data_IF_798868790363
#
_entry.id   IF_798868790363
#
_cell.length_a   1.000
_cell.length_b   1.000
_cell.length_c   1.000
_cell.angle_alpha   90.00
_cell.angle_beta   90.00
_cell.angle_gamma   90.00
#
_symmetry.space_group_name_H-M   'P 1'
#
loop_
_entity.id
_entity.type
_entity.pdbx_description
1 polymer ?
#
# COMPACT_ATOMS: atom_id res chain seq x y z
N UNK A 1 2.55 17.48 2.21
CA UNK A 1 2.79 18.03 3.56
C UNK A 1 3.14 16.53 4.54
N UNK A 2 2.47 15.51 4.19
CA UNK A 2 2.81 14.56 4.67
C UNK A 2 3.99 13.73 4.66
N UNK A 3 4.71 14.12 3.72
CA UNK A 3 6.18 13.54 3.93
C UNK A 3 6.44 14.63 4.82
N UNK A 4 6.65 15.89 5.33
CA UNK A 4 7.62 16.41 5.96
C UNK A 4 6.85 16.32 7.05
N UNK A 5 5.31 15.76 7.53
CA UNK A 5 5.14 15.41 8.96
C UNK A 5 6.15 14.29 8.83
N UNK A 6 5.77 13.00 8.26
CA UNK A 6 6.62 11.88 8.19
C UNK A 6 8.10 12.13 8.73
N UNK A 7 8.32 12.93 7.56
CA UNK A 7 10.36 13.28 7.83
C UNK A 7 10.32 14.27 9.00
N UNK A 8 9.35 14.46 9.45
CA UNK A 8 9.90 15.42 11.20
C UNK A 8 9.68 14.35 11.95
N UNK A 9 8.50 13.71 11.88
CA UNK A 9 8.23 12.50 12.66
C UNK A 9 9.50 11.72 12.94
N UNK A 10 10.06 10.95 11.70
CA UNK A 10 11.42 10.20 11.72
C UNK A 10 12.18 10.78 11.70
N UNK A 11 12.82 11.83 11.93
CA UNK A 11 13.86 12.79 12.18
C UNK A 11 13.89 13.20 14.14
N UNK A 12 12.72 12.98 14.68
CA UNK A 12 13.03 12.98 16.40
C UNK A 12 12.61 10.81 16.66
N UNK A 13 12.14 10.29 15.53
CA UNK A 13 13.07 8.66 16.36
C UNK A 13 14.40 8.62 15.58
N UNK A 14 14.74 9.07 14.96
CA UNK A 14 16.45 8.74 14.87
C UNK A 14 17.00 9.20 15.55
N UNK A 15 16.66 9.93 16.46
CA UNK A 15 17.60 10.65 18.09
C UNK A 15 17.73 9.95 19.41
N UNK A 16 16.70 9.15 19.10
CA UNK A 16 16.16 8.37 20.37
C UNK A 16 16.61 6.63 20.24
N UNK A 17 17.37 6.39 19.26
CA UNK A 17 18.22 4.86 19.48
C UNK A 17 19.62 4.89 20.11
N UNK A 18 19.72 5.28 21.37
CA UNK A 18 21.37 4.17 21.93
C UNK A 18 21.25 3.28 21.77
N UNK A 19 22.31 3.02 20.93
CA UNK A 19 22.77 1.73 20.38
C UNK A 19 23.58 1.21 21.57
N UNK A 20 23.31 0.34 22.51
CA UNK A 20 23.25 -0.28 23.95
C UNK A 20 23.11 -1.49 23.84
N UNK A 21 24.07 -2.74 23.96
CA UNK A 21 24.22 -3.76 24.18
C UNK A 21 23.81 -4.97 24.18
N UNK A 22 23.78 -5.77 23.62
CA UNK A 22 24.29 -7.80 24.52
C UNK A 22 22.92 -8.05 24.93
N UNK A 23 21.83 -9.16 24.53
CA UNK A 23 21.39 -9.74 24.94
C UNK A 23 21.60 -11.22 23.32
N UNK A 24 22.79 -12.06 23.61
CA UNK A 24 22.69 -13.69 23.28
C UNK A 24 21.51 -13.91 22.87
N UNK A 25 21.30 -14.36 20.90
CA UNK A 25 19.93 -14.66 20.52
C UNK A 25 19.54 -16.02 20.73
N UNK A 26 20.36 -16.63 21.90
CA UNK A 26 20.17 -18.25 22.04
C UNK A 26 19.01 -18.54 23.24
N UNK A 27 18.07 -16.95 24.16
CA UNK A 27 17.21 -17.58 25.19
C UNK A 27 15.58 -17.03 24.27
N UNK A 28 15.62 -17.17 23.43
CA UNK A 28 14.29 -17.12 22.51
C UNK A 28 13.57 -18.06 21.89
N UNK A 29 14.73 -19.33 21.77
CA UNK A 29 14.47 -20.21 20.77
C UNK A 29 14.19 -21.62 22.05
N UNK A 30 13.14 -20.95 22.52
CA UNK A 30 13.01 -22.75 23.48
C UNK A 30 11.56 -22.93 23.33
N UNK A 31 10.88 -22.24 22.31
CA UNK A 31 9.04 -22.95 22.54
C UNK A 31 8.24 -22.42 21.71
N UNK A 32 8.52 -22.67 20.06
CA UNK A 32 7.77 -22.51 19.19
C UNK A 32 8.44 -23.75 18.57
N UNK A 33 7.03 -24.80 18.39
CA UNK A 33 6.86 -26.29 17.90
C UNK A 33 7.21 -25.90 16.13
N UNK A 34 7.71 -27.02 15.46
CA UNK A 34 8.38 -27.31 13.87
C UNK A 34 7.11 -26.99 13.13
N UNK A 35 6.91 -26.06 12.48
CA UNK A 35 6.15 -25.92 11.01
C UNK A 35 7.19 -25.79 9.90
N UNK A 36 7.35 -26.47 9.33
CA UNK A 36 7.88 -26.13 7.89
C UNK A 36 7.58 -24.39 7.25
N UNK A 37 8.75 -23.43 7.18
CA UNK A 37 9.01 -22.55 6.64
C UNK A 37 8.47 -22.46 5.23
N UNK A 38 7.64 -21.90 4.58
CA UNK A 38 7.40 -21.48 3.37
C UNK A 38 7.69 -19.66 3.76
N UNK A 39 8.36 -19.06 3.79
CA UNK A 39 8.51 -18.06 3.99
C UNK A 39 7.83 -17.12 2.85
N UNK A 40 7.37 -17.27 1.68
CA UNK A 40 6.60 -16.39 0.96
C UNK A 40 5.30 -16.03 1.59
N UNK A 41 4.43 -16.76 2.26
CA UNK A 41 3.49 -16.90 3.22
C UNK A 41 2.96 -15.91 3.98
N UNK A 42 4.24 -15.88 4.71
CA UNK A 42 4.70 -15.22 6.41
C UNK A 42 4.27 -13.38 5.63
N UNK A 43 4.75 -12.78 4.82
CA UNK A 43 5.55 -10.89 4.14
C UNK A 43 4.10 -11.07 3.38
N UNK A 44 3.67 -11.42 2.76
CA UNK A 44 2.21 -10.89 2.02
C UNK A 44 1.22 -11.13 2.98
N UNK A 45 0.85 -11.43 4.49
CA UNK A 45 -0.29 -11.52 5.10
C UNK A 45 0.32 -10.52 5.93
N UNK A 46 1.59 -10.43 6.34
CA UNK A 46 2.05 -9.25 6.90
C UNK A 46 1.15 -7.72 6.81
N UNK A 47 2.03 -7.79 5.23
CA UNK A 47 1.88 -6.70 4.56
C UNK A 47 0.24 -6.36 4.36
N UNK A 48 -0.93 -7.47 3.92
CA UNK A 48 -2.40 -7.55 4.03
C UNK A 48 -2.50 -7.29 5.42
N UNK A 49 -2.12 -7.40 6.94
CA UNK A 49 -2.66 -6.96 7.98
C UNK A 49 -2.53 -5.50 8.23
N UNK A 50 -0.97 -5.34 7.33
CA UNK A 50 -0.49 -3.58 8.08
C UNK A 50 -1.76 -2.63 6.85
N UNK A 51 -1.88 -3.12 5.60
CA UNK A 51 -2.64 -2.57 5.16
C UNK A 51 -4.12 -1.96 5.99
N UNK A 52 -4.85 -3.39 6.34
CA UNK A 52 -5.75 -3.36 6.93
C UNK A 52 -5.76 -2.40 7.98
N UNK A 53 -4.93 -2.41 8.96
CA UNK A 53 -4.59 -1.96 10.32
C UNK A 53 -4.49 -0.34 9.69
N UNK A 54 -4.01 -0.10 8.39
CA UNK A 54 -3.65 1.17 8.15
C UNK A 54 -5.02 1.82 8.00
N UNK A 55 -6.14 1.17 7.78
CA UNK A 55 -7.75 1.56 7.58
C UNK A 55 -8.25 2.10 8.72
N UNK A 56 -8.39 0.77 9.32
CA UNK A 56 -8.66 1.16 11.38
C UNK A 56 -8.48 2.33 11.83
N UNK A 57 -7.12 2.34 12.03
CA UNK A 57 -6.17 3.42 12.75
C UNK A 57 -6.79 4.37 12.25
N UNK A 58 -6.80 5.34 11.07
CA UNK A 58 -6.73 6.18 11.00
C UNK A 58 -8.31 6.82 11.06
N UNK A 59 -9.17 4.96 10.80
CA UNK A 59 -10.78 5.80 11.08
C UNK A 59 -10.91 6.25 12.78
N UNK A 60 -10.00 5.86 13.54
CA UNK A 60 -10.37 6.05 15.03
C UNK A 60 -9.23 7.48 15.62
N UNK A 61 -7.91 7.73 14.86
CA UNK A 61 -7.33 8.44 15.26
C UNK A 61 -7.32 10.14 14.50
N UNK A 62 -7.45 9.91 13.24
CA UNK A 62 -7.58 10.47 12.20
C UNK A 62 -6.24 11.42 11.93
N UNK A 63 -5.16 10.09 12.47
CA UNK A 63 -3.66 10.28 11.80
C UNK A 63 -2.78 8.75 12.25
N UNK A 64 -1.85 8.97 11.77
CA UNK A 64 -1.19 7.57 11.33
C UNK A 64 -0.24 7.19 12.85
N UNK A 65 -0.32 6.45 13.69
CA UNK A 65 0.73 6.27 14.60
C UNK A 65 2.14 6.49 14.15
N UNK A 66 3.52 6.78 14.88
CA UNK A 66 4.41 6.19 14.05
C UNK A 66 5.10 4.84 14.23
N UNK A 67 4.47 4.24 14.89
CA UNK A 67 4.33 2.87 14.84
C UNK A 67 4.05 2.14 13.77
N UNK A 68 2.89 2.55 13.61
CA UNK A 68 2.42 1.94 12.42
C UNK A 68 3.08 2.16 10.49
N UNK A 69 3.57 3.53 10.85
CA UNK A 69 4.57 4.13 9.84
C UNK A 69 6.13 3.29 9.69
N UNK A 70 6.49 3.11 11.15
CA UNK A 70 7.57 2.38 11.12
C UNK A 70 7.46 1.03 10.53
N UNK A 71 6.39 0.38 10.64
CA UNK A 71 6.11 -0.95 10.49
C UNK A 71 6.21 -1.02 8.80
N UNK A 72 5.17 0.07 8.19
CA UNK A 72 5.03 -0.10 6.92
C UNK A 72 6.40 0.06 6.44
N UNK A 73 7.06 0.80 6.66
CA UNK A 73 8.65 1.51 5.90
C UNK A 73 9.44 0.37 6.13
N UNK A 74 9.33 -0.94 7.22
CA UNK A 74 9.98 -1.69 7.76
C UNK A 74 9.27 -2.69 6.46
N UNK A 75 8.19 -2.98 6.10
CA UNK A 75 7.63 -3.94 5.11
C UNK A 75 7.87 -3.59 3.53
N UNK A 76 7.50 -2.55 3.42
CA UNK A 76 7.36 -2.50 1.92
C UNK A 76 8.82 -1.19 1.54
N UNK A 77 9.64 -0.46 2.42
CA UNK A 77 11.07 0.46 2.13
C UNK A 77 10.65 1.43 1.41
N UNK A 78 11.88 1.02 0.40
CA UNK A 78 11.65 2.11 -0.84
C UNK A 78 10.44 2.57 -1.24
N UNK A 79 9.66 1.26 -1.80
CA UNK A 79 8.16 1.47 -1.71
C UNK A 79 7.09 2.43 -0.80
N UNK A 80 7.41 2.34 0.00
CA UNK A 80 6.15 3.12 1.01
C UNK A 80 6.66 4.60 0.54
N UNK A 81 8.20 4.87 0.82
CA UNK A 81 8.66 6.45 0.83
C UNK A 81 7.84 6.98 -1.02
N UNK A 82 8.27 6.03 -1.51
CA UNK A 82 7.55 6.81 -3.11
C UNK A 82 6.26 6.72 -3.12
N UNK A 83 5.22 5.99 -2.03
CA UNK A 83 4.00 6.00 -2.01
C UNK A 83 3.79 7.13 -1.73
N UNK A 84 4.66 7.85 -0.43
CA UNK A 84 4.10 8.94 0.22
C UNK A 84 4.18 10.25 -0.69
N UNK A 85 5.44 10.00 -1.50
CA UNK A 85 5.41 11.55 -2.20
C UNK A 85 4.25 11.11 -3.47
N UNK A 86 3.75 10.29 -3.70
CA UNK A 86 2.44 10.22 -4.69
C UNK A 86 0.86 10.79 -3.75
N UNK A 87 0.96 10.58 -2.51
CA UNK A 87 0.08 11.10 -1.89
C UNK A 87 -0.07 12.56 -1.54
N UNK A 88 1.43 13.14 -1.56
CA UNK A 88 1.28 14.91 -1.30
C UNK A 88 1.07 15.59 -2.58
N UNK A 89 1.09 14.74 -3.53
CA UNK A 89 1.70 15.18 -5.15
C UNK A 89 0.14 15.16 -5.99
N UNK A 90 -0.98 14.37 -5.54
CA UNK A 90 -1.28 13.90 -6.63
C UNK A 90 -2.98 13.34 -6.03
N UNK A 91 -4.24 13.99 -6.35
CA UNK A 91 -5.19 13.75 -5.55
C UNK A 91 -5.71 11.92 -5.98
N UNK A 92 -6.48 11.28 -4.92
CA UNK A 92 -7.02 9.96 -5.37
C UNK A 92 -8.28 10.41 -5.79
N UNK A 93 -8.79 9.77 -7.12
CA UNK A 93 -10.12 9.66 -7.69
C UNK A 93 -10.70 8.28 -7.18
N UNK A 94 -12.15 8.39 -6.87
CA UNK A 94 -12.68 7.49 -6.63
C UNK A 94 -14.15 6.83 -7.36
N UNK A 95 -13.99 6.34 -7.83
CA UNK A 95 -15.34 5.70 -9.13
C UNK A 95 -16.11 4.85 -8.54
N UNK A 96 -17.36 5.14 -7.75
CA UNK A 96 -19.10 4.68 -7.32
C UNK A 96 -19.58 3.95 -8.59
N UNK A 97 -19.68 3.19 -9.02
CA UNK A 97 -21.09 2.72 -9.76
C UNK A 97 -22.53 2.92 -8.76
N UNK A 98 -23.65 2.53 -9.19
CA UNK A 98 -24.78 2.43 -8.61
C UNK A 98 -25.23 1.20 -8.33
N UNK A 99 -24.44 0.66 -8.91
CA UNK A 99 -24.17 -1.31 -8.38
C UNK A 99 -23.30 -0.93 -7.04
N UNK A 100 -22.44 -0.06 -7.03
CA UNK A 100 -21.63 -0.48 -5.38
C UNK A 100 -20.07 -0.59 -5.61
N UNK A 101 -20.04 -1.00 -7.14
CA UNK A 101 -18.57 -1.48 -7.69
C UNK A 101 -17.98 -0.08 -7.44
N UNK A 102 -16.41 -0.12 -7.18
CA UNK A 102 -15.83 0.91 -6.66
C UNK A 102 -14.39 0.78 -7.57
N UNK A 103 -13.94 1.53 -8.39
CA UNK A 103 -12.38 1.52 -8.81
C UNK A 103 -11.55 2.48 -8.75
N UNK A 104 -10.86 2.51 -8.13
CA UNK A 104 -9.54 3.70 -7.44
C UNK A 104 -8.53 4.51 -8.66
N UNK A 105 -8.61 5.42 -9.20
CA UNK A 105 -7.93 5.84 -10.43
C UNK A 105 -6.34 7.06 -9.54
N UNK A 106 -5.00 6.59 -9.65
CA UNK A 106 -4.23 6.83 -9.04
C UNK A 106 -3.87 7.66 -10.18
N UNK A 107 -2.61 9.18 -10.13
CA UNK A 107 -2.14 9.63 -11.09
C UNK A 107 -0.46 9.14 -11.04
N UNK A 108 0.33 8.50 -11.84
CA UNK A 108 1.43 8.09 -11.45
C UNK A 108 2.13 9.18 -11.81
N UNK A 109 3.75 8.94 -11.58
CA UNK A 109 4.47 10.11 -11.25
C UNK A 109 4.64 11.19 -12.99
N UNK A 110 4.47 10.13 -14.23
CA UNK A 110 4.54 10.39 -15.44
C UNK A 110 3.18 10.84 -16.66
N UNK A 111 2.48 11.35 -15.56
CA UNK A 111 0.98 11.65 -15.43
C UNK A 111 0.04 10.92 -15.62
N UNK A 112 0.46 9.75 -16.69
CA UNK A 112 -0.53 8.08 -16.53
C UNK A 112 -1.32 7.99 -15.58
N UNK A 113 -2.54 7.93 -16.01
CA UNK A 113 -3.72 7.04 -15.03
C UNK A 113 -3.52 5.66 -14.86
N UNK A 114 -3.34 5.33 -13.36
CA UNK A 114 -3.28 3.80 -13.20
C UNK A 114 -4.31 3.89 -12.45
N UNK A 115 -4.96 2.56 -12.35
CA UNK A 115 -6.17 2.46 -12.05
C UNK A 115 -6.28 0.79 -10.99
N UNK A 116 -6.16 1.35 -9.69
CA UNK A 116 -6.17 -0.14 -8.98
C UNK A 116 -8.02 -0.39 -8.08
N UNK A 117 -8.09 -1.95 -8.44
CA UNK A 117 -9.21 -2.60 -7.24
C UNK A 117 -8.56 -2.19 -5.99
N UNK A 118 -10.12 -1.75 -5.05
CA UNK A 118 -9.87 -1.47 -3.41
C UNK A 118 -9.30 -2.96 -2.85
N UNK A 119 -10.32 -4.36 -3.15
CA UNK A 119 -9.66 -5.45 -2.56
C UNK A 119 -8.71 -6.61 -3.07
N UNK A 120 -7.60 -5.77 -4.45
CA UNK A 120 -7.17 -6.83 -5.11
C UNK A 120 -5.73 -6.18 -4.85
N UNK A 121 -4.62 -6.73 -4.22
CA UNK A 121 -3.09 -6.51 -4.57
C UNK A 121 -2.53 -6.97 -6.01
N UNK A 122 -2.74 -6.01 -6.55
CA UNK A 122 -2.48 -5.98 -7.98
C UNK A 122 -2.76 -4.73 -8.78
N UNK A 123 -1.29 -4.31 -9.61
CA UNK A 123 -1.28 -3.09 -10.50
C UNK A 123 -0.85 -3.32 -11.80
N UNK A 124 -1.63 -2.88 -12.56
CA UNK A 124 -1.02 -3.14 -14.39
C UNK A 124 0.65 -2.30 -14.42
N UNK A 125 1.14 -1.54 -13.53
CA UNK A 125 2.10 -1.04 -13.72
C UNK A 125 3.25 -1.81 -14.05
N UNK A 126 4.24 -0.82 -14.60
CA UNK A 126 5.82 -2.08 -15.29
C UNK A 126 6.31 -2.72 -13.66
N UNK A 127 6.49 -1.87 -12.73
CA UNK A 127 7.04 -2.06 -11.54
C UNK A 127 6.23 -3.42 -10.90
N UNK A 128 5.11 -3.71 -11.21
CA UNK A 128 4.36 -4.62 -10.35
C UNK A 128 4.50 -5.79 -11.33
N UNK A 129 4.38 -5.74 -12.78
CA UNK A 129 4.62 -7.20 -13.48
C UNK A 129 6.40 -7.28 -12.87
N UNK A 130 6.99 -6.51 -13.34
CA UNK A 130 8.87 -7.06 -12.93
C UNK A 130 9.07 -7.34 -11.98
N UNK A 131 8.80 -6.63 -10.73
CA UNK A 131 9.26 -6.60 -9.72
C UNK A 131 8.30 -7.27 -8.08
N UNK A 132 7.11 -7.71 -8.31
CA UNK A 132 6.23 -8.43 -7.53
C UNK A 132 6.28 -9.72 -8.97
N UNK A 133 5.57 -9.67 -9.74
CA UNK A 133 4.83 -11.50 -10.07
C UNK A 133 6.51 -11.88 -11.00
N UNK A 134 7.20 -11.04 -11.34
CA UNK A 134 8.25 -12.10 -12.23
C UNK A 134 9.33 -11.79 -10.85
N UNK A 135 10.03 -11.38 -10.37
CA UNK A 135 11.12 -11.37 -9.20
C UNK A 135 11.17 -11.94 -8.29
N UNK A 136 9.90 -11.73 -7.70
CA UNK A 136 9.34 -11.76 -6.22
C UNK A 136 10.36 -10.67 -5.03
N UNK A 137 10.37 -9.56 -5.47
CA UNK A 137 11.40 -8.67 -4.49
C UNK A 137 10.87 -7.65 -3.88
N UNK A 138 9.78 -6.89 -4.69
CA UNK A 138 8.62 -6.32 -3.68
C UNK A 138 6.99 -6.84 -3.53
N UNK A 139 6.77 -6.29 -2.78
CA UNK A 139 5.11 -7.45 -1.71
C UNK A 139 4.38 -6.60 -3.19
N UNK A 140 4.51 -4.93 -3.54
CA UNK A 140 3.08 -4.70 -4.10
C UNK A 140 4.36 -3.22 -4.92
N UNK A 141 3.20 -2.63 -5.48
CA UNK A 141 4.09 -1.37 -5.92
C UNK A 141 3.36 0.20 -5.34
N UNK A 142 4.24 1.28 -5.67
CA UNK A 142 4.06 2.63 -5.10
C UNK A 142 2.72 3.19 -5.40
N UNK A 143 1.75 2.65 -6.31
CA UNK A 143 0.86 2.84 -6.74
C UNK A 143 -0.53 2.25 -5.86
N UNK A 144 -0.38 0.95 -5.54
CA UNK A 144 -1.54 0.43 -4.55
C UNK A 144 -1.57 1.09 -3.33
N UNK A 145 -0.12 0.94 -2.98
CA UNK A 145 0.00 1.38 -1.80
C UNK A 145 -0.43 3.00 -1.37
N UNK A 146 -0.14 3.92 -2.18
CA UNK A 146 -0.61 5.30 -2.31
C UNK A 146 -2.23 5.46 -2.66
N UNK A 147 -2.69 4.33 -3.08
CA UNK A 147 -4.19 4.80 -3.39
C UNK A 147 -4.75 4.23 -1.93
N UNK A 148 -4.08 3.35 -1.49
CA UNK A 148 -4.33 2.94 -0.01
C UNK A 148 -4.75 3.94 0.92
N UNK A 149 -3.26 4.73 1.03
CA UNK A 149 -2.59 5.55 2.11
C UNK A 149 -3.82 6.94 2.05
N UNK A 150 -4.11 7.49 0.46
CA UNK A 150 -4.94 8.43 0.34
C UNK A 150 -6.45 7.92 0.63
N UNK A 151 -7.25 6.78 0.07
CA UNK A 151 -8.44 6.37 0.73
C UNK A 151 -8.44 6.52 1.90
N UNK A 152 -7.51 5.59 3.04
CA UNK A 152 -7.57 5.70 4.49
C UNK A 152 -7.88 7.16 5.38
N UNK A 153 -6.80 7.77 4.71
CA UNK A 153 -6.48 9.26 4.96
C UNK A 153 -8.07 10.00 4.15
N UNK A 154 -9.43 10.06 3.41
CA UNK A 154 -10.38 10.47 3.04
C UNK A 154 -9.57 11.40 1.93
N UNK A 155 -8.82 11.31 1.85
CA UNK A 155 -7.67 12.32 0.57
C UNK A 155 -8.06 11.88 -0.66
N UNK A 156 -9.79 12.07 -1.63
CA UNK A 156 -9.89 11.29 -2.15
C UNK A 156 -11.30 12.71 -2.79
N UNK A 157 -11.44 12.42 -4.03
CA UNK A 157 -12.48 12.76 -4.81
C UNK A 157 -13.22 11.63 -5.65
N UNK A 158 -14.96 11.88 -4.98
CA UNK A 158 -15.62 10.75 -5.40
C UNK A 158 -16.31 10.90 -6.70
N UNK A 159 -16.43 10.34 -7.94
CA UNK A 159 -16.61 10.26 -9.09
C UNK A 159 -17.84 9.31 -9.39
N UNK A 160 -19.34 9.88 -9.25
CA UNK A 160 -20.13 8.86 -9.52
C UNK A 160 -20.31 8.45 -11.34
N UNK A 161 -20.45 7.34 -11.54
CA UNK A 161 -20.41 6.70 -13.08
C UNK A 161 -21.32 5.75 -13.26
N UNK A 162 -21.81 5.41 -14.62
CA UNK A 162 -22.86 4.49 -14.77
C UNK A 162 -22.05 3.18 -14.50
N UNK A 163 -22.74 1.97 -14.26
CA UNK A 163 -22.70 0.74 -14.11
C UNK A 163 -22.04 0.45 -15.79
N UNK A 164 -22.80 1.01 -16.42
CA UNK A 164 -22.10 0.70 -17.93
C UNK A 164 -20.56 1.11 -18.12
N UNK A 165 -20.48 2.94 -17.72
CA UNK A 165 -19.32 3.29 -17.91
C UNK A 165 -18.41 2.83 -16.78
N UNK A 166 -18.41 1.51 -15.91
CA UNK A 166 -17.52 1.08 -14.93
C UNK A 166 -17.16 -0.05 -15.40
N UNK A 167 -18.34 -0.96 -16.10
CA UNK A 167 -17.86 -2.38 -16.95
C UNK A 167 -16.84 -2.06 -18.46
N UNK A 168 -17.14 -0.74 -18.52
CA UNK A 168 -16.46 -0.54 -20.01
C UNK A 168 -14.87 -0.19 -19.36
N UNK A 169 -14.82 0.27 -18.24
CA UNK A 169 -13.44 1.06 -17.36
C UNK A 169 -12.91 -0.43 -17.57
N UNK A 170 -13.23 -1.14 -17.12
CA UNK A 170 -12.85 -2.39 -16.30
C UNK A 170 -12.55 -3.49 -17.25
N UNK A 171 -12.97 -3.06 -18.48
CA UNK A 171 -12.84 -4.08 -19.10
C UNK A 171 -11.76 -3.46 -20.23
N UNK A 172 -11.47 -2.45 -20.39
CA UNK A 172 -10.26 -1.38 -20.89
C UNK A 172 -9.26 -1.81 -20.50
N UNK A 173 -9.29 -1.78 -18.95
CA UNK A 173 -8.07 -1.48 -18.21
C UNK A 173 -7.86 -2.60 -17.72
N UNK A 174 -8.76 -3.89 -17.77
CA UNK A 174 -8.58 -5.04 -16.99
C UNK A 174 -8.07 -6.34 -18.54
N UNK A 175 -8.91 -5.92 -19.39
CA UNK A 175 -9.29 -6.73 -20.15
C UNK A 175 -8.58 -6.73 -21.57
N UNK A 176 -7.61 -7.37 -21.88
CA UNK A 176 -6.80 -7.24 -23.04
C UNK A 176 -8.10 -7.02 -24.73
N UNK A 177 -7.56 -6.28 -25.61
CA UNK A 177 -8.88 -6.92 -26.48
C UNK A 177 -8.80 -7.97 -27.42
N UNK A 178 -8.15 -8.81 -26.57
CA UNK A 178 -7.96 -10.50 -28.02
C UNK A 178 -8.71 -11.50 -26.86
N UNK A 179 -9.61 -11.29 -25.75
CA UNK A 179 -10.10 -12.80 -25.46
C UNK A 179 -11.72 -12.37 -25.04
N UNK A 180 -12.19 -12.55 -26.71
CA UNK A 180 -13.46 -12.63 -26.74
C UNK A 180 -14.11 -13.23 -28.28
#
# INVERSE_FOLDING_TARGET
>A
MFLMQWQIKTAHFQKDFPITNNRTMDELVSSQNQIPMDCSSSSSQLAKALIERLHQEYLDTNEFSLDLLAALYHCFGNTFERALKQVDSKPLILYKSTAGQQLWKVQSSDDTSIYILPHVNFCKCEVYKYQVLQQNIELTCKHYLSAHLNYARKMYQVEQISDKTMRELLRTVYISPGYV
#
